data_IF_399523307893
#
_entry.id   IF_399523307893
#
_cell.length_a   1.000
_cell.length_b   1.000
_cell.length_c   1.000
_cell.angle_alpha   90.00
_cell.angle_beta   90.00
_cell.angle_gamma   90.00
#
_symmetry.space_group_name_H-M   'P 1'
#
loop_
_entity.id
_entity.type
_entity.pdbx_description
1 polymer ?
#
# COMPACT_ATOMS: atom_id res chain seq x y z
N UNK A 1 -30.93 7.42 26.06
CA UNK A 1 -30.08 8.52 25.40
C UNK A 1 -28.69 7.93 25.11
N UNK A 2 -28.26 6.39 25.08
CA UNK A 2 -26.87 6.39 24.69
C UNK A 2 -27.02 5.71 22.97
N UNK A 3 -28.48 5.45 22.47
CA UNK A 3 -27.88 5.16 21.11
C UNK A 3 -27.96 5.97 19.88
N UNK A 4 -28.34 7.33 20.26
CA UNK A 4 -28.22 8.31 19.41
C UNK A 4 -26.64 9.07 19.54
N UNK A 5 -25.83 8.69 20.40
CA UNK A 5 -24.86 9.14 20.20
C UNK A 5 -23.75 8.17 19.56
N UNK A 6 -24.16 6.52 19.97
CA UNK A 6 -23.71 5.77 19.10
C UNK A 6 -23.98 5.59 17.70
N UNK A 7 -25.10 5.71 17.29
CA UNK A 7 -25.51 6.02 15.93
C UNK A 7 -24.35 7.41 14.95
N UNK A 8 -24.01 8.16 16.14
CA UNK A 8 -23.19 9.30 15.32
C UNK A 8 -21.98 9.03 15.48
N UNK A 9 -21.10 7.85 16.24
CA UNK A 9 -19.91 7.48 16.31
C UNK A 9 -19.61 7.11 15.38
N UNK A 10 -20.63 6.17 14.91
CA UNK A 10 -20.88 4.97 13.66
C UNK A 10 -20.65 6.15 12.68
N UNK A 11 -21.47 7.02 12.36
CA UNK A 11 -21.68 7.50 11.48
C UNK A 11 -20.18 8.52 10.87
N UNK A 12 -19.57 8.78 12.07
CA UNK A 12 -18.32 9.59 12.25
C UNK A 12 -17.00 8.50 11.92
N UNK A 13 -17.19 7.10 12.36
CA UNK A 13 -16.23 6.12 11.92
C UNK A 13 -15.79 5.94 10.23
N UNK A 14 -17.45 6.19 9.82
CA UNK A 14 -17.57 5.70 8.14
C UNK A 14 -17.23 7.10 7.65
N UNK A 15 -17.50 8.32 7.97
CA UNK A 15 -17.02 9.13 7.73
C UNK A 15 -15.29 9.46 7.35
N UNK A 16 -14.95 8.98 8.34
CA UNK A 16 -13.08 8.56 8.73
C UNK A 16 -12.84 7.99 7.70
N UNK A 17 -13.09 6.74 7.26
CA UNK A 17 -12.57 5.79 6.54
C UNK A 17 -12.70 6.20 5.23
N UNK A 18 -13.74 6.55 4.92
CA UNK A 18 -14.18 7.47 3.33
C UNK A 18 -13.51 8.49 3.60
N UNK A 19 -12.59 9.35 4.04
CA UNK A 19 -11.72 10.45 4.02
C UNK A 19 -10.26 10.03 3.59
N UNK A 20 -10.00 9.07 4.14
CA UNK A 20 -8.65 8.50 3.98
C UNK A 20 -8.24 7.40 2.52
N UNK A 21 -9.74 6.90 2.67
CA UNK A 21 -10.12 6.41 1.11
C UNK A 21 -9.85 7.32 0.08
N UNK A 22 -10.44 8.58 0.21
CA UNK A 22 -9.87 9.85 -0.77
C UNK A 22 -8.96 10.46 -0.88
N UNK A 23 -8.20 10.78 0.58
CA UNK A 23 -6.98 10.98 0.59
C UNK A 23 -5.51 9.86 -0.56
N UNK A 24 -5.67 8.49 -0.01
CA UNK A 24 -4.98 7.82 -1.04
C UNK A 24 -5.50 7.69 -2.20
N UNK A 25 -6.39 8.00 -2.63
CA UNK A 25 -6.90 7.84 -4.24
C UNK A 25 -6.20 9.37 -4.97
N UNK A 26 -6.14 10.34 -3.94
CA UNK A 26 -5.51 11.54 -4.36
C UNK A 26 -3.97 11.83 -4.39
N UNK A 27 -3.73 10.77 -3.15
CA UNK A 27 -1.97 11.01 -3.47
C UNK A 27 -1.70 9.53 -4.55
N UNK A 28 -2.40 8.70 -4.68
CA UNK A 28 -2.20 7.98 -6.10
C UNK A 28 -2.52 8.31 -7.12
N UNK A 29 -3.71 9.17 -7.23
CA UNK A 29 -3.32 10.48 -8.90
C UNK A 29 -2.18 11.70 -8.58
N UNK A 30 -2.06 11.88 -7.76
CA UNK A 30 -0.91 13.15 -7.75
C UNK A 30 0.74 12.39 -7.51
N UNK A 31 0.96 11.25 -7.93
CA UNK A 31 2.00 10.10 -8.25
C UNK A 31 1.96 9.41 -9.40
N UNK A 32 1.39 9.72 -9.95
CA UNK A 32 0.91 8.82 -11.27
C UNK A 32 1.91 8.69 -12.14
N UNK A 33 2.58 9.85 -12.28
CA UNK A 33 3.97 10.05 -13.18
C UNK A 33 5.22 10.00 -12.26
N UNK A 34 5.33 9.62 -10.87
CA UNK A 34 6.63 9.62 -10.27
C UNK A 34 6.80 8.45 -10.57
N UNK A 35 8.76 8.19 -10.85
CA UNK A 35 9.32 7.24 -11.11
C UNK A 35 9.71 6.53 -9.98
N UNK A 36 9.12 5.21 -9.28
CA UNK A 36 9.44 4.21 -8.77
C UNK A 36 7.94 4.51 -7.36
N UNK A 37 6.89 4.62 -8.08
CA UNK A 37 5.64 4.98 -7.10
C UNK A 37 5.04 3.57 -7.21
N UNK A 38 4.48 3.01 -6.07
CA UNK A 38 3.55 1.88 -5.61
C UNK A 38 2.24 2.58 -5.53
N UNK A 39 1.46 2.54 -6.44
CA UNK A 39 0.27 2.83 -5.79
C UNK A 39 -0.37 1.88 -4.44
N UNK A 40 -1.32 2.59 -3.93
CA UNK A 40 -1.29 2.58 -2.46
C UNK A 40 -2.69 2.05 -2.24
N UNK A 41 -3.57 0.94 -1.56
CA UNK A 41 -4.75 0.73 -1.50
C UNK A 41 -5.21 0.53 0.12
N UNK A 42 -6.55 1.12 0.73
CA UNK A 42 -7.02 1.07 1.70
C UNK A 42 -7.38 -0.27 2.23
N UNK A 43 -7.14 -0.94 3.30
CA UNK A 43 -8.05 -1.98 3.63
C UNK A 43 -8.81 -1.61 4.91
N UNK A 44 -10.18 -1.62 4.66
CA UNK A 44 -10.80 -1.25 6.11
C UNK A 44 -11.97 -2.45 6.14
N UNK A 45 -12.15 -2.50 7.39
CA UNK A 45 -12.97 -3.85 7.97
C UNK A 45 -14.19 -3.27 8.86
N UNK A 46 -14.65 -4.02 9.44
CA UNK A 46 -16.01 -3.57 10.30
C UNK A 46 -15.54 -3.76 12.00
N UNK A 47 -15.80 -2.55 12.52
CA UNK A 47 -15.27 -2.50 14.04
C UNK A 47 -15.87 -3.81 14.63
N UNK A 48 -15.42 -4.05 15.74
CA UNK A 48 -15.97 -4.87 16.17
C UNK A 48 -17.39 -4.81 16.59
N UNK A 49 -18.43 -5.59 16.82
CA UNK A 49 -19.84 -5.31 17.13
C UNK A 49 -19.74 -5.31 18.91
N UNK A 50 -21.16 -4.37 18.88
CA UNK A 50 -21.36 -4.11 20.06
C UNK A 50 -22.30 -5.16 21.05
N UNK A 51 -21.22 -6.43 21.88
CA UNK A 51 -22.33 -6.90 22.67
C UNK A 51 -22.47 -6.70 23.71
N UNK A 52 -24.01 -6.89 24.48
CA UNK A 52 -24.13 -6.51 25.61
C UNK A 52 -24.08 -7.56 26.98
N UNK A 53 -22.78 -6.82 27.60
CA UNK A 53 -22.51 -8.18 28.54
C UNK A 53 -23.43 -8.18 29.54
N UNK A 54 -23.98 -9.90 29.01
CA UNK A 54 -25.57 -10.05 29.71
C UNK A 54 -25.15 -11.80 30.67
N UNK A 55 -25.41 -12.18 31.48
CA UNK A 55 -25.37 -13.53 32.27
C UNK A 55 -26.19 -14.75 30.74
N UNK A 56 -26.43 -13.93 30.16
CA UNK A 56 -26.87 -14.88 29.21
C UNK A 56 -27.12 -14.16 27.64
N UNK A 57 -25.89 -13.50 27.59
CA UNK A 57 -24.96 -13.27 26.31
C UNK A 57 -25.29 -14.13 25.25
N UNK A 58 -26.20 -14.66 24.31
CA UNK A 58 -26.46 -15.26 23.08
C UNK A 58 -24.79 -14.22 22.43
N UNK A 59 -23.87 -15.02 22.22
CA UNK A 59 -23.06 -14.79 20.90
C UNK A 59 -23.50 -15.10 19.71
N UNK A 60 -24.84 -14.95 19.15
CA UNK A 60 -25.55 -15.10 18.08
C UNK A 60 -25.84 -14.02 17.30
N UNK A 61 -26.64 -14.44 16.23
CA UNK A 61 -27.22 -13.16 15.61
C UNK A 61 -28.28 -12.57 16.38
N UNK A 62 -28.18 -10.83 16.27
CA UNK A 62 -28.55 -9.59 17.01
C UNK A 62 -27.19 -8.34 17.30
N UNK A 63 -25.92 -8.73 16.83
CA UNK A 63 -25.02 -7.87 17.37
C UNK A 63 -25.12 -6.36 16.63
N UNK A 64 -25.12 -5.51 17.05
CA UNK A 64 -24.86 -3.86 16.71
C UNK A 64 -23.83 -3.72 16.28
N UNK A 65 -23.49 -3.34 15.01
CA UNK A 65 -22.17 -3.10 14.08
C UNK A 65 -22.21 -1.90 14.54
N UNK A 66 -21.05 -1.08 15.07
CA UNK A 66 -19.97 -0.20 15.82
C UNK A 66 -19.22 0.78 14.78
N UNK A 67 -19.79 0.49 13.14
CA UNK A 67 -19.18 1.11 12.02
C UNK A 67 -18.01 0.43 11.25
N UNK A 68 -17.15 1.57 10.97
CA UNK A 68 -15.77 0.98 10.20
C UNK A 68 -14.57 1.50 10.69
N UNK A 69 -13.44 0.41 10.21
CA UNK A 69 -12.04 1.07 10.76
C UNK A 69 -11.13 0.51 9.73
N UNK A 70 -9.78 1.18 9.58
CA UNK A 70 -8.83 1.16 8.64
C UNK A 70 -8.61 0.00 9.37
N UNK A 71 -7.52 -0.94 8.82
CA UNK A 71 -6.65 -2.06 8.80
C UNK A 71 -5.52 -1.41 8.77
N UNK A 72 -5.02 -1.44 7.46
CA UNK A 72 -3.61 -1.09 7.07
C UNK A 72 -4.27 -0.04 5.81
N UNK A 73 -2.94 0.44 5.27
CA UNK A 73 -2.71 0.83 3.79
C UNK A 73 -1.25 0.26 3.21
N UNK A 74 -1.70 -0.51 2.23
CA UNK A 74 -0.89 -1.39 1.62
C UNK A 74 -0.71 -0.88 0.05
N UNK A 75 1.05 -0.85 0.01
CA UNK A 75 1.16 -1.31 -1.27
C UNK A 75 0.50 -2.06 -2.36
N UNK A 76 0.36 -2.13 -3.39
CA UNK A 76 0.06 -3.00 -4.64
C UNK A 76 1.50 -2.98 -5.50
N UNK A 77 1.85 -4.07 -5.32
CA UNK A 77 3.18 -4.78 -5.66
C UNK A 77 3.14 -5.91 -6.37
N UNK A 78 3.80 -6.07 -7.63
CA UNK A 78 4.06 -7.97 -8.20
C UNK A 78 5.60 -7.81 -7.95
N UNK A 79 5.68 -8.57 -6.80
CA UNK A 79 6.98 -9.15 -6.03
C UNK A 79 7.90 -9.70 -7.06
N UNK A 80 7.12 -10.39 -8.20
CA UNK A 80 8.00 -11.20 -9.63
C UNK A 80 8.45 -10.50 -10.11
N UNK A 81 8.05 -9.42 -10.45
CA UNK A 81 8.91 -7.99 -11.47
C UNK A 81 9.61 -7.18 -10.96
N UNK A 82 9.35 -7.09 -9.45
CA UNK A 82 10.41 -6.07 -8.73
C UNK A 82 11.71 -7.29 -8.49
N UNK A 83 11.25 -8.35 -8.63
CA UNK A 83 12.70 -9.53 -8.48
C UNK A 83 13.34 -9.84 -9.85
N UNK A 84 12.15 -9.59 -11.10
CA UNK A 84 12.82 -9.61 -12.12
C UNK A 84 13.85 -8.49 -12.62
N UNK A 85 13.01 -7.40 -11.99
CA UNK A 85 13.64 -5.83 -12.17
C UNK A 85 14.92 -5.79 -11.58
N UNK A 86 15.31 -6.42 -10.12
CA UNK A 86 16.78 -6.27 -9.65
C UNK A 86 17.66 -7.29 -10.52
N UNK A 87 17.05 -8.02 -10.97
CA UNK A 87 17.91 -9.56 -11.58
C UNK A 87 18.34 -8.46 -12.78
N UNK A 88 17.74 -8.41 -13.46
CA UNK A 88 18.15 -7.55 -14.85
C UNK A 88 19.32 -6.18 -14.87
N UNK A 89 18.54 -5.26 -13.61
CA UNK A 89 19.53 -4.11 -13.34
C UNK A 89 20.81 -4.96 -13.00
N UNK A 90 20.76 -6.21 -11.60
CA UNK A 90 22.47 -6.20 -11.75
C UNK A 90 23.24 -6.70 -13.00
N UNK A 91 22.82 -7.12 -13.96
CA UNK A 91 23.30 -7.88 -15.20
C UNK A 91 23.64 -6.70 -15.92
N UNK A 92 22.79 -5.36 -16.17
CA UNK A 92 22.47 -4.48 -16.65
C UNK A 92 23.63 -3.35 -16.22
N UNK A 93 24.26 -3.42 -14.95
CA UNK A 93 25.26 -3.37 -14.28
C UNK A 93 26.40 -3.38 -14.41
N UNK A 94 26.45 -5.02 -14.33
CA UNK A 94 27.48 -6.03 -14.79
C UNK A 94 28.42 -5.57 -16.11
N UNK A 95 27.36 -5.82 -17.08
CA UNK A 95 27.60 -5.37 -18.29
C UNK A 95 27.89 -3.95 -18.64
N UNK A 96 27.54 -2.56 -18.39
CA UNK A 96 27.85 -1.85 -18.12
C UNK A 96 29.28 -1.19 -17.94
N UNK A 97 29.52 -1.95 -16.46
CA UNK A 97 31.14 -1.47 -15.85
C UNK A 97 32.15 -2.28 -17.15
N UNK A 98 31.82 -3.91 -17.34
CA UNK A 98 32.65 -4.45 -18.74
C UNK A 98 32.28 -3.71 -19.82
N UNK A 99 31.90 -2.82 -20.50
CA UNK A 99 31.87 -2.26 -21.53
C UNK A 99 32.90 -1.08 -21.20
N UNK A 100 32.43 -0.40 -20.28
CA UNK A 100 33.12 0.70 -19.84
C UNK A 100 34.99 -0.13 -20.00
N UNK A 101 35.20 -0.78 -19.28
CA UNK A 101 36.46 -0.91 -18.99
C UNK A 101 36.93 -1.90 -20.44
N UNK A 102 36.33 -2.28 -21.09
CA UNK A 102 36.55 -2.75 -22.55
C UNK A 102 36.93 -1.46 -23.52
N UNK A 103 36.49 -0.68 -23.61
CA UNK A 103 36.48 0.63 -24.01
C UNK A 103 37.82 1.33 -23.61
N UNK A 104 37.97 1.71 -22.56
CA UNK A 104 39.34 2.01 -22.45
C UNK A 104 40.02 1.35 -22.48
N UNK A 105 40.35 0.10 -22.76
CA UNK A 105 41.46 -0.64 -23.13
C UNK A 105 41.73 -0.37 -24.75
N UNK A 106 40.48 -0.29 -25.62
CA UNK A 106 40.51 0.06 -26.76
C UNK A 106 40.96 1.45 -27.05
N UNK A 107 40.95 2.25 -26.21
CA UNK A 107 41.62 3.87 -26.19
C UNK A 107 43.07 3.46 -25.91
N UNK A 108 43.63 2.56 -25.36
CA UNK A 108 45.28 2.40 -24.68
C UNK A 108 45.40 2.01 -26.05
N UNK A 109 45.11 0.62 -26.76
CA UNK A 109 45.85 0.28 -28.00
C UNK A 109 45.82 0.81 -29.36
N UNK A 110 44.62 2.03 -29.27
CA UNK A 110 44.29 2.93 -30.44
C UNK A 110 45.01 4.04 -30.42
N UNK A 111 46.14 4.36 -29.32
CA UNK A 111 46.95 5.79 -29.28
C UNK A 111 48.16 4.74 -29.30
N UNK A 112 48.64 3.69 -29.44
CA UNK A 112 50.09 3.42 -29.57
C UNK A 112 50.04 2.74 -30.93
N UNK A 113 48.90 2.97 -31.82
CA UNK A 113 49.15 2.97 -33.74
C UNK A 113 49.48 4.17 -33.90
#
# INVERSE_FOLDING_TARGET
MSGLLSTLNTAKSGMNVSQVAIQTTSHNISNINTPGYSRQRVNQSASSPYSMPGKNSNFGAGQIGTGAQIDDVTRIRNSFYDYQYRSESHQYGNTSVKYEYFKNIEGIFNEHL
#
